data_IF_317303216774
#
_entry.id   IF_317303216774
#
_cell.length_a   1.000
_cell.length_b   1.000
_cell.length_c   1.000
_cell.angle_alpha   90.00
_cell.angle_beta   90.00
_cell.angle_gamma   90.00
#
_symmetry.space_group_name_H-M   'P 1'
#
loop_
_entity.id
_entity.type
_entity.pdbx_description
1 polymer ?
#
# COMPACT_ATOMS: atom_id res chain seq x y z
N UNK A 1 -3.13 -14.33 -14.62
CA UNK A 1 -2.73 -12.70 -13.59
C UNK A 1 -1.30 -12.57 -13.65
N UNK A 2 -0.85 -11.41 -14.43
CA UNK A 2 0.86 -10.99 -14.93
C UNK A 2 0.48 -9.76 -14.57
N UNK A 3 1.96 -9.44 -13.98
CA UNK A 3 2.49 -8.35 -13.31
C UNK A 3 2.60 -7.47 -14.96
N UNK A 4 2.52 -6.86 -15.31
CA UNK A 4 2.45 -6.22 -16.53
C UNK A 4 3.50 -5.13 -16.79
N UNK A 5 3.20 -4.10 -15.37
CA UNK A 5 4.30 -2.71 -14.82
C UNK A 5 4.30 -2.95 -14.04
N UNK A 6 5.55 -2.16 -13.55
CA UNK A 6 5.84 -1.65 -11.98
C UNK A 6 6.22 -0.10 -12.07
N UNK A 7 6.02 0.62 -11.23
CA UNK A 7 6.33 2.02 -11.28
C UNK A 7 7.01 1.94 -9.64
N UNK A 8 7.50 2.85 -9.43
CA UNK A 8 9.08 3.02 -8.30
C UNK A 8 9.42 4.06 -8.01
N UNK A 9 8.95 4.49 -6.96
CA UNK A 9 9.25 6.08 -6.46
C UNK A 9 10.19 5.75 -5.20
N UNK A 10 11.83 5.92 -5.56
CA UNK A 10 12.57 6.09 -4.88
C UNK A 10 12.18 7.07 -3.35
N UNK A 11 12.85 6.51 -1.90
CA UNK A 11 12.78 7.00 -1.00
C UNK A 11 13.93 7.42 -0.48
N UNK A 12 14.71 8.91 -0.35
CA UNK A 12 15.78 9.15 -0.67
C UNK A 12 16.58 9.10 1.02
N UNK A 13 15.62 8.67 2.26
CA UNK A 13 16.58 8.54 3.16
C UNK A 13 16.63 7.48 3.56
N UNK A 14 18.20 7.10 3.94
CA UNK A 14 18.68 5.76 4.22
C UNK A 14 18.25 5.10 5.31
N UNK A 15 18.30 5.58 6.33
CA UNK A 15 18.17 5.38 7.72
C UNK A 15 16.60 4.64 7.93
N UNK A 16 15.63 5.08 7.14
CA UNK A 16 14.11 4.83 6.78
C UNK A 16 14.45 3.43 6.91
N UNK A 17 13.29 2.23 6.91
CA UNK A 17 12.92 0.87 6.58
C UNK A 17 11.99 1.21 5.11
N UNK A 18 11.26 2.25 4.99
CA UNK A 18 10.55 2.59 3.55
C UNK A 18 11.59 2.99 2.53
N UNK A 19 12.04 2.34 1.64
CA UNK A 19 12.60 2.41 0.85
C UNK A 19 11.78 3.00 -0.39
N UNK A 20 10.88 2.39 -1.04
CA UNK A 20 10.43 2.80 -1.96
C UNK A 20 8.79 3.06 -2.45
N UNK A 21 8.24 3.53 -2.92
CA UNK A 21 6.69 3.51 -2.85
C UNK A 21 6.40 2.94 -4.45
N UNK A 22 5.63 1.85 -4.53
CA UNK A 22 5.09 1.69 -6.15
C UNK A 22 3.97 1.29 -6.25
N UNK A 23 3.67 1.48 -7.64
CA UNK A 23 2.93 0.90 -8.20
C UNK A 23 2.90 -0.09 -9.11
N UNK A 24 1.72 -1.31 -8.93
CA UNK A 24 2.03 -2.86 -9.89
C UNK A 24 0.65 -2.21 -10.82
N UNK A 25 0.47 -2.78 -12.44
CA UNK A 25 -0.41 -2.50 -13.20
C UNK A 25 -0.50 -3.85 -13.17
N UNK A 26 -1.80 -5.01 -13.48
CA UNK A 26 -2.39 -6.26 -13.59
C UNK A 26 -2.84 -6.39 -14.70
N UNK A 27 -2.32 -7.52 -15.58
CA UNK A 27 -2.84 -7.69 -16.61
C UNK A 27 -3.10 -6.66 -18.01
N UNK A 28 -2.70 -5.55 -17.70
CA UNK A 28 -2.78 -4.24 -18.36
C UNK A 28 -4.10 -3.73 -18.08
N UNK A 29 -4.97 -4.07 -16.75
CA UNK A 29 -6.60 -3.52 -16.63
C UNK A 29 -6.69 -3.09 -15.26
N UNK A 30 -5.54 -3.34 -14.66
CA UNK A 30 -6.06 -3.11 -12.86
C UNK A 30 -4.53 -2.29 -12.53
N UNK A 31 -4.58 -1.20 -12.15
CA UNK A 31 -4.01 -0.60 -10.84
C UNK A 31 -3.70 -0.89 -9.17
N UNK A 32 -3.08 -1.08 -8.62
CA UNK A 32 -2.57 -1.18 -7.30
C UNK A 32 -1.22 -0.01 -7.19
N UNK A 33 -1.94 1.08 -6.17
CA UNK A 33 -1.02 1.78 -5.88
C UNK A 33 -1.05 1.75 -4.16
N UNK A 34 0.30 2.56 -3.75
CA UNK A 34 0.44 2.72 -2.51
C UNK A 34 1.27 1.34 -2.10
N UNK A 35 1.85 0.52 -2.64
CA UNK A 35 3.00 -0.62 -2.04
C UNK A 35 3.98 -0.10 -1.24
N UNK A 36 4.46 -1.09 -1.01
CA UNK A 36 5.57 -0.48 -0.07
C UNK A 36 6.73 -1.53 -0.10
N UNK A 37 8.03 -0.82 -0.51
CA UNK A 37 9.27 -1.75 -0.31
C UNK A 37 10.11 -1.39 1.07
N UNK A 38 10.45 -2.50 2.17
CA UNK A 38 10.71 -2.50 2.78
C UNK A 38 11.75 -3.08 3.24
N UNK A 39 12.77 -2.43 3.80
CA UNK A 39 13.97 -3.13 4.54
C UNK A 39 14.10 -3.77 5.69
N UNK A 40 13.42 -5.49 5.53
CA UNK A 40 13.63 -6.13 7.04
C UNK A 40 15.28 -6.56 7.20
N UNK A 41 15.09 -8.17 7.86
CA UNK A 41 16.13 -8.49 9.00
C UNK A 41 16.65 -9.31 7.37
N UNK A 42 15.89 -9.84 6.29
CA UNK A 42 16.71 -10.47 5.23
C UNK A 42 16.62 -9.68 4.26
N UNK A 43 16.97 -8.98 4.07
CA UNK A 43 16.12 -8.24 2.95
C UNK A 43 15.48 -7.49 2.48
N UNK A 44 15.03 -6.68 1.06
CA UNK A 44 13.48 -6.06 1.03
C UNK A 44 12.44 -7.27 0.82
N UNK A 45 11.38 -6.40 1.27
CA UNK A 45 10.20 -7.27 1.12
C UNK A 45 8.65 -6.47 0.86
N UNK A 46 8.39 -6.45 0.33
CA UNK A 46 6.51 -6.00 -0.06
C UNK A 46 5.76 -5.80 1.24
N UNK A 47 5.63 -4.80 1.41
CA UNK A 47 4.19 -4.65 2.07
C UNK A 47 3.20 -4.27 0.97
N UNK A 48 1.78 -4.69 1.38
CA UNK A 48 0.63 -4.27 0.74
C UNK A 48 0.29 -3.33 1.22
N UNK A 49 -0.82 -2.48 0.36
CA UNK A 49 -1.44 -0.87 0.66
C UNK A 49 -2.67 -1.27 1.88
N UNK A 50 -2.19 -0.57 2.75
CA UNK A 50 -3.31 -0.52 4.00
C UNK A 50 -3.74 0.40 4.22
N UNK A 51 -4.92 0.55 5.26
CA UNK A 51 -5.99 1.39 5.76
C UNK A 51 -5.66 0.85 7.21
N UNK A 52 -5.89 2.31 8.05
CA UNK A 52 -6.02 2.29 9.16
C UNK A 52 -7.34 1.68 9.98
N UNK A 53 -8.25 0.73 10.42
CA UNK A 53 -8.83 0.25 11.01
C UNK A 53 -10.14 1.25 11.58
N UNK A 54 -11.32 1.74 11.48
CA UNK A 54 -12.16 2.42 12.25
C UNK A 54 -13.41 1.42 12.71
N UNK A 55 -13.98 1.93 13.52
CA UNK A 55 -15.52 1.60 14.16
C UNK A 55 -16.57 2.75 13.87
N UNK A 56 -17.86 2.84 14.67
CA UNK A 56 -19.07 3.59 14.82
C UNK A 56 -18.85 4.13 16.36
N UNK A 57 -18.76 5.12 16.69
CA UNK A 57 -19.09 5.61 18.25
C UNK A 57 -20.84 4.88 18.54
N UNK A 58 -20.96 4.48 19.63
CA UNK A 58 -22.12 4.26 19.67
C UNK A 58 -23.24 5.11 20.13
N UNK A 59 -22.65 6.38 20.94
CA UNK A 59 -23.94 7.02 21.05
C UNK A 59 -23.84 8.33 19.40
N UNK A 60 -23.19 8.25 19.00
CA UNK A 60 -23.57 9.48 17.41
C UNK A 60 -23.12 8.88 16.33
N UNK A 61 -22.98 7.95 16.06
CA UNK A 61 -22.23 7.18 14.74
C UNK A 61 -21.34 7.69 14.28
N UNK A 62 -20.53 8.73 14.68
CA UNK A 62 -19.07 9.15 14.37
C UNK A 62 -18.25 8.26 13.79
N UNK A 63 -17.19 8.03 12.83
CA UNK A 63 -16.54 7.47 12.60
C UNK A 63 -15.05 7.49 13.57
N UNK A 64 -14.47 6.40 13.86
CA UNK A 64 -13.38 6.51 15.35
C UNK A 64 -12.19 5.58 14.96
N UNK A 65 -11.20 5.56 14.54
CA UNK A 65 -10.23 4.84 14.92
C UNK A 65 -10.16 3.70 16.09
N UNK A 66 -9.79 2.49 16.12
CA UNK A 66 -10.11 1.27 16.89
C UNK A 66 -9.23 2.03 18.30
N UNK A 67 -7.97 2.52 18.50
CA UNK A 67 -7.67 3.01 19.66
C UNK A 67 -7.71 4.20 20.09
N UNK A 68 -8.60 4.79 19.50
CA UNK A 68 -9.57 6.16 20.33
C UNK A 68 -10.12 6.23 21.57
N UNK A 69 -10.00 6.63 22.62
CA UNK A 69 -10.65 6.68 23.90
C UNK A 69 -11.49 7.34 23.85
N UNK A 70 -11.53 8.82 22.79
CA UNK A 70 -12.99 9.31 23.02
C UNK A 70 -13.29 9.42 21.47
N UNK A 71 -14.56 10.06 21.22
CA UNK A 71 -15.32 10.16 20.01
C UNK A 71 -14.91 11.12 19.57
N UNK A 72 -14.54 11.68 18.05
CA UNK A 72 -13.56 12.13 17.14
C UNK A 72 -14.63 13.48 16.91
N UNK A 73 -16.01 13.17 17.38
CA UNK A 73 -17.29 13.84 16.63
C UNK A 73 -17.89 14.81 17.97
N UNK A 74 -18.12 13.59 18.90
CA UNK A 74 -19.18 13.96 20.13
C UNK A 74 -18.37 13.81 21.62
N UNK A 75 -16.71 13.80 21.29
CA UNK A 75 -16.24 13.57 22.86
C UNK A 75 -17.01 12.40 23.90
N UNK A 76 -17.78 11.44 23.65
CA UNK A 76 -17.87 10.56 24.35
C UNK A 76 -17.09 9.16 24.28
N UNK A 77 -16.80 9.11 25.60
CA UNK A 77 -15.85 7.86 25.98
C UNK A 77 -16.30 6.89 24.92
N UNK A 78 -15.14 5.68 24.34
CA UNK A 78 -14.89 4.94 23.89
C UNK A 78 -14.13 3.59 24.17
N UNK A 79 -15.30 2.39 24.70
CA UNK A 79 -14.07 1.38 25.00
C UNK A 79 -12.79 0.77 24.77
N UNK A 80 -12.17 0.13 25.39
CA UNK A 80 -10.89 -0.11 25.26
C UNK A 80 -10.97 -1.22 24.51
N UNK A 81 -11.75 -2.06 24.40
CA UNK A 81 -11.65 -3.43 23.75
C UNK A 81 -12.25 -3.47 22.08
N UNK A 82 -12.07 -2.78 21.71
CA UNK A 82 -12.88 -2.36 20.23
C UNK A 82 -12.17 -2.91 19.56
N UNK A 83 -10.75 -3.34 19.20
CA UNK A 83 -9.89 -3.70 18.57
C UNK A 83 -9.77 -5.36 18.53
N UNK A 84 -10.19 -6.39 17.70
CA UNK A 84 -9.99 -7.36 18.05
C UNK A 84 -8.40 -8.00 17.76
N UNK A 85 -8.20 -9.23 18.85
CA UNK A 85 -7.21 -9.14 19.09
C UNK A 85 -6.84 -10.64 18.18
N UNK A 86 -5.53 -10.70 17.53
CA UNK A 86 -5.41 -12.00 17.01
C UNK A 86 -4.87 -12.89 18.19
N UNK A 87 -4.79 -14.72 17.33
CA UNK A 87 -4.45 -15.87 18.91
C UNK A 87 -3.07 -15.21 19.66
N UNK A 88 -2.38 -14.17 19.22
CA UNK A 88 -1.13 -13.78 20.00
C UNK A 88 -1.06 -12.39 21.06
N UNK A 89 -2.47 -12.20 20.43
CA UNK A 89 -3.30 -11.04 21.68
C UNK A 89 -2.83 -9.57 21.15
N UNK A 90 -2.55 -9.84 20.20
CA UNK A 90 -1.93 -8.15 18.97
C UNK A 90 -2.83 -7.78 18.84
N UNK A 91 -3.88 -6.80 18.88
CA UNK A 91 -4.22 -5.59 18.17
C UNK A 91 -4.36 -5.30 16.65
N UNK A 92 -5.14 -6.09 15.51
CA UNK A 92 -5.36 -5.68 14.22
C UNK A 92 -5.85 -4.53 14.23
N UNK A 93 -4.68 -3.89 13.95
CA UNK A 93 -5.04 -1.87 13.86
C UNK A 93 -5.42 -1.31 12.62
N UNK A 94 -4.44 -2.30 11.34
CA UNK A 94 -4.53 -2.08 9.53
C UNK A 94 -5.51 -3.56 9.11
N UNK A 95 -5.32 -3.16 7.98
CA UNK A 95 -5.88 -3.47 7.08
C UNK A 95 -5.18 -3.70 5.97
N UNK A 96 -5.13 -4.68 5.12
CA UNK A 96 -4.60 -4.57 3.66
C UNK A 96 -5.78 -4.06 2.73
N UNK A 97 -5.75 -3.10 1.84
CA UNK A 97 -7.17 -2.67 0.86
C UNK A 97 -6.64 -4.07 -0.03
N UNK A 98 -5.27 -4.32 -0.71
CA UNK A 98 -5.78 -5.12 -1.47
C UNK A 98 -4.21 -6.26 -1.01
N UNK A 99 -4.44 -7.87 -1.12
CA UNK A 99 -3.51 -8.40 -0.60
C UNK A 99 -3.76 -9.75 -1.61
N UNK A 100 -2.51 -10.52 -1.82
CA UNK A 100 -2.81 -12.24 -2.22
C UNK A 100 -3.22 -12.81 -1.88
N UNK A 101 -3.93 -13.79 -2.04
CA UNK A 101 -5.05 -15.07 -1.04
C UNK A 101 -3.87 -15.93 -0.98
N UNK A 102 -2.89 -16.14 -2.05
CA UNK A 102 -2.44 -17.60 -1.70
C UNK A 102 -0.53 -17.19 -1.75
N UNK A 103 0.14 -18.20 -1.36
CA UNK A 103 1.54 -18.21 -1.35
C UNK A 103 1.97 -17.72 -2.56
N UNK A 104 1.94 -17.94 -3.23
CA UNK A 104 2.48 -18.42 -4.71
C UNK A 104 2.30 -16.94 -5.40
N UNK A 105 1.20 -16.21 -5.44
CA UNK A 105 1.08 -14.96 -5.89
C UNK A 105 1.66 -14.00 -5.28
N UNK A 106 1.90 -14.25 -3.67
CA UNK A 106 2.21 -13.27 -2.73
C UNK A 106 3.94 -13.39 -2.91
N UNK A 107 4.52 -14.44 -3.35
CA UNK A 107 5.99 -14.49 -4.12
C UNK A 107 6.38 -13.76 -5.14
N UNK A 108 5.30 -14.11 -6.80
CA UNK A 108 4.90 -13.27 -7.58
C UNK A 108 5.28 -11.61 -7.37
N UNK A 109 4.40 -11.56 -6.77
CA UNK A 109 4.39 -9.95 -6.32
C UNK A 109 5.90 -9.58 -6.21
N UNK A 110 6.50 -9.82 -4.86
CA UNK A 110 7.39 -9.83 -4.09
C UNK A 110 8.29 -9.90 -5.36
N UNK A 111 8.73 -10.37 -5.84
CA UNK A 111 9.64 -10.66 -6.59
C UNK A 111 10.11 -9.76 -7.64
N UNK A 112 8.29 -9.48 -8.34
CA UNK A 112 8.87 -8.83 -9.47
C UNK A 112 8.93 -7.11 -8.72
N UNK A 113 8.43 -6.91 -7.88
CA UNK A 113 8.25 -5.40 -7.10
C UNK A 113 9.94 -5.30 -6.75
N UNK A 114 10.67 -5.80 -6.58
CA UNK A 114 11.67 -5.89 -5.44
C UNK A 114 12.71 -5.80 -6.88
N UNK A 115 12.67 -6.55 -7.90
CA UNK A 115 13.59 -6.36 -9.09
C UNK A 115 13.27 -4.88 -9.93
N UNK A 116 11.75 -4.72 -9.89
CA UNK A 116 12.06 -3.01 -10.52
C UNK A 116 12.39 -2.20 -9.50
N UNK A 117 12.29 -2.60 -8.33
CA UNK A 117 13.10 -1.93 -7.09
C UNK A 117 14.35 -1.66 -7.62
N UNK A 118 15.19 -2.41 -7.53
CA UNK A 118 16.65 -2.84 -7.44
C UNK A 118 17.26 -2.31 -9.00
N UNK A 119 16.24 -2.45 -10.18
CA UNK A 119 16.36 -1.77 -11.13
C UNK A 119 16.65 -0.41 -11.07
N UNK A 120 15.63 0.38 -10.56
CA UNK A 120 15.04 1.78 -10.17
C UNK A 120 16.41 2.12 -9.65
N UNK A 121 16.73 1.67 -8.45
CA UNK A 121 17.92 2.25 -7.44
C UNK A 121 18.93 2.00 -8.43
N UNK A 122 19.35 1.02 -9.74
CA UNK A 122 20.71 1.41 -9.84
C UNK A 122 20.54 2.53 -11.24
N UNK A 123 19.59 3.20 -11.79
CA UNK A 123 19.21 3.84 -12.61
C UNK A 123 19.34 5.16 -11.87
N UNK A 124 18.94 5.01 -10.63
CA UNK A 124 18.82 6.17 -9.25
C UNK A 124 20.73 6.45 -9.43
N UNK A 125 21.90 6.22 -9.59
CA UNK A 125 23.09 6.23 -9.79
C UNK A 125 23.68 6.80 -10.72
N UNK A 126 23.03 6.35 -12.13
CA UNK A 126 23.37 7.11 -13.49
C UNK A 126 22.94 8.56 -13.48
N UNK A 127 24.32 9.40 -14.41
CA UNK A 127 24.34 10.74 -14.54
C UNK A 127 22.56 11.09 -15.63
N UNK A 128 22.01 12.41 -14.86
CA UNK A 128 20.83 12.17 -15.78
C UNK A 128 19.92 11.76 -15.48
N UNK A 129 19.59 10.92 -14.23
CA UNK A 129 18.76 10.28 -13.68
C UNK A 129 17.34 11.21 -13.43
N UNK A 130 16.10 10.93 -13.93
CA UNK A 130 14.91 11.57 -13.20
C UNK A 130 14.07 10.65 -12.70
N UNK A 131 13.58 11.10 -11.52
CA UNK A 131 12.70 10.12 -10.63
C UNK A 131 11.11 9.97 -11.40
N UNK A 132 10.39 8.56 -11.77
CA UNK A 132 9.10 8.59 -12.04
C UNK A 132 8.45 9.74 -11.42
N UNK A 133 7.50 10.45 -12.26
CA UNK A 133 6.55 11.23 -11.77
C UNK A 133 4.91 10.22 -11.12
N UNK A 134 4.38 10.28 -10.56
CA UNK A 134 3.55 9.11 -10.03
C UNK A 134 1.82 10.22 -10.09
N UNK A 135 1.76 11.55 -10.65
CA UNK A 135 1.28 12.56 -10.20
C UNK A 135 0.29 12.49 -11.63
N UNK A 136 0.28 11.94 -12.37
CA UNK A 136 -0.95 11.46 -13.30
C UNK A 136 -2.26 11.46 -12.86
N UNK A 137 -3.24 12.48 -12.04
CA UNK A 137 -4.25 12.09 -11.74
C UNK A 137 -5.27 10.97 -12.98
N UNK A 138 -5.67 10.20 -12.16
CA UNK A 138 -6.45 8.92 -13.17
C UNK A 138 -7.74 9.59 -13.67
N UNK A 139 -7.70 10.66 -13.47
CA UNK A 139 -9.34 11.46 -14.32
C UNK A 139 -8.93 11.74 -16.08
N UNK A 140 -7.73 11.92 -16.45
CA UNK A 140 -7.91 12.12 -17.94
C UNK A 140 -7.15 9.68 -18.37
N UNK A 141 -8.52 9.37 -18.50
CA UNK A 141 -8.20 8.17 -19.23
C UNK A 141 -8.99 8.24 -20.72
N UNK A 142 -8.11 8.30 -21.62
CA UNK A 142 -8.65 8.42 -23.02
C UNK A 142 -9.85 7.35 -23.12
N UNK A 143 -10.80 8.46 -23.67
CA UNK A 143 -12.20 7.17 -24.05
C UNK A 143 -11.83 6.03 -25.17
N UNK A 144 -10.71 5.65 -25.95
CA UNK A 144 -10.08 5.57 -27.07
C UNK A 144 -10.23 3.77 -26.78
N UNK A 145 -10.71 3.18 -25.49
CA UNK A 145 -10.76 1.71 -25.42
C UNK A 145 -12.34 1.45 -25.51
N UNK A 146 -13.12 2.45 -26.06
CA UNK A 146 -14.39 2.02 -26.46
C UNK A 146 -14.41 1.77 -27.78
N UNK A 147 -13.47 1.52 -28.38
CA UNK A 147 -13.71 0.55 -29.56
C UNK A 147 -14.05 -0.65 -29.83
N UNK A 148 -15.79 -0.24 -30.46
CA UNK A 148 -16.42 -1.29 -31.08
C UNK A 148 -16.94 -2.36 -30.55
N UNK A 149 -17.92 -2.07 -29.87
CA UNK A 149 -18.63 -3.37 -29.56
C UNK A 149 -20.26 -2.81 -30.72
#
# INVERSE_FOLDING_TARGET
>A
MDITEVRVKLIANKDERLKAFCSMTIDNAFVIRDIKVIMGTNGYFVAMPSRKMSDHCPKCGGKNHLRARFCNNCGASLGEERAKKDLKGRMKLHADIAHPINAQCRQMIQDKIVQAFEEELEKSKQPGYKPVEFDEPDDEVPDDIAGHL
#
